data_IF_166876310253
#
_entry.id   IF_166876310253
#
_cell.length_a   1.000
_cell.length_b   1.000
_cell.length_c   1.000
_cell.angle_alpha   90.00
_cell.angle_beta   90.00
_cell.angle_gamma   90.00
#
_symmetry.space_group_name_H-M   'P 1'
#
loop_
_entity.id
_entity.type
_entity.pdbx_description
1 polymer ?
#
# COMPACT_ATOMS: atom_id res chain seq x y z
N UNK A 1 12.24 -3.15 19.72
CA UNK A 1 12.50 -3.87 18.53
C UNK A 1 11.29 -4.93 18.25
N UNK A 2 10.53 -4.23 17.05
CA UNK A 2 9.25 -5.15 16.80
C UNK A 2 9.57 -6.41 16.14
N UNK A 3 9.08 -7.47 16.26
CA UNK A 3 9.39 -8.66 16.24
C UNK A 3 9.56 -8.79 14.57
N UNK A 4 10.83 -9.50 14.43
CA UNK A 4 11.11 -9.95 13.01
C UNK A 4 9.92 -11.16 12.57
N UNK A 5 8.91 -11.64 13.45
CA UNK A 5 8.05 -12.58 13.19
C UNK A 5 6.63 -11.89 12.53
N UNK A 6 6.70 -10.43 13.03
CA UNK A 6 5.29 -9.49 12.64
C UNK A 6 5.26 -9.00 11.53
N UNK A 7 6.67 -8.72 10.96
CA UNK A 7 6.84 -8.52 9.67
C UNK A 7 6.55 -9.17 8.53
N UNK A 8 7.40 -10.55 9.18
CA UNK A 8 7.14 -11.54 8.12
C UNK A 8 5.95 -12.29 7.87
N UNK A 9 4.92 -12.17 9.26
CA UNK A 9 3.84 -12.77 9.60
C UNK A 9 3.10 -11.67 8.09
N UNK A 10 3.49 -10.65 8.46
CA UNK A 10 2.07 -9.23 7.56
C UNK A 10 2.87 -9.39 6.12
N UNK A 11 4.34 -9.28 5.74
CA UNK A 11 4.47 -10.00 4.55
C UNK A 11 3.49 -11.39 3.39
N UNK A 12 3.96 -12.67 4.44
CA UNK A 12 2.53 -13.61 4.29
C UNK A 12 1.45 -13.64 3.88
N UNK A 13 1.08 -12.80 4.76
CA UNK A 13 -0.49 -12.45 5.08
C UNK A 13 -0.79 -11.91 3.78
N UNK A 14 -0.35 -10.43 3.60
CA UNK A 14 -0.45 -9.27 2.21
C UNK A 14 -0.50 -10.08 0.83
N UNK A 15 0.57 -11.26 0.64
CA UNK A 15 0.97 -11.77 -0.43
C UNK A 15 -0.81 -12.69 -0.35
N UNK A 16 -1.10 -13.40 0.20
CA UNK A 16 -1.83 -14.22 0.50
C UNK A 16 -3.22 -13.63 0.10
N UNK A 17 -3.63 -12.37 1.02
CA UNK A 17 -4.45 -11.73 0.48
C UNK A 17 -4.72 -11.42 -1.08
N UNK A 18 -3.92 -11.18 -1.71
CA UNK A 18 -3.50 -10.55 -3.41
C UNK A 18 -3.72 -11.96 -3.61
N UNK A 19 -3.48 -12.93 -3.61
CA UNK A 19 -3.92 -14.33 -4.00
C UNK A 19 -4.82 -14.67 -4.40
N UNK A 20 -5.78 -14.61 -2.92
CA UNK A 20 -7.40 -14.61 -2.75
C UNK A 20 -8.16 -14.12 -3.95
N UNK A 21 -8.01 -12.72 -3.77
CA UNK A 21 -8.47 -11.77 -4.38
C UNK A 21 -9.23 -12.56 -6.04
N UNK A 22 -7.75 -12.21 -6.53
CA UNK A 22 -7.12 -13.21 -7.71
C UNK A 22 -7.67 -14.55 -8.22
N UNK A 23 -7.62 -15.07 -7.14
CA UNK A 23 -8.37 -16.90 -7.34
C UNK A 23 -10.33 -16.05 -6.97
N UNK A 24 -10.55 -15.66 -5.83
CA UNK A 24 -12.27 -15.28 -6.17
C UNK A 24 -12.97 -14.82 -7.39
N UNK A 25 -12.29 -14.05 -7.92
CA UNK A 25 -12.54 -13.19 -9.56
C UNK A 25 -12.35 -14.12 -10.66
N UNK A 26 -11.48 -15.21 -10.31
CA UNK A 26 -11.03 -15.94 -11.54
C UNK A 26 -9.94 -15.41 -12.63
N UNK A 27 -9.30 -14.10 -12.01
CA UNK A 27 -8.27 -13.28 -12.98
C UNK A 27 -7.33 -13.45 -11.95
N UNK A 28 -6.13 -14.27 -12.93
CA UNK A 28 -4.81 -14.06 -12.43
C UNK A 28 -4.03 -12.60 -13.04
N UNK A 29 -4.07 -11.98 -13.54
CA UNK A 29 -4.16 -10.49 -13.74
C UNK A 29 -4.49 -9.26 -13.08
N UNK A 30 -5.77 -9.62 -12.39
CA UNK A 30 -6.28 -8.47 -11.38
C UNK A 30 -5.17 -7.62 -10.82
N UNK A 31 -5.44 -6.12 -11.74
CA UNK A 31 -4.83 -5.49 -11.23
C UNK A 31 -5.24 -5.02 -9.62
N UNK A 32 -4.22 -4.91 -8.73
CA UNK A 32 -4.08 -4.61 -7.58
C UNK A 32 -3.68 -3.09 -7.02
N UNK A 33 -4.37 -2.54 -6.32
CA UNK A 33 -3.61 -0.69 -6.39
C UNK A 33 -3.39 -0.98 -4.42
N UNK A 34 -1.94 -0.20 -3.78
CA UNK A 34 -2.30 -0.14 -2.78
C UNK A 34 -1.25 1.00 -2.48
N UNK A 35 -1.72 1.28 -1.39
CA UNK A 35 -0.72 2.64 -0.52
C UNK A 35 0.22 2.03 0.24
N UNK A 36 1.01 3.24 1.01
CA UNK A 36 2.05 2.99 2.00
C UNK A 36 0.59 3.72 3.05
N UNK A 37 1.15 2.65 4.60
CA UNK A 37 0.61 3.74 5.45
C UNK A 37 1.25 4.81 6.13
N UNK A 38 0.83 5.61 6.95
CA UNK A 38 1.39 6.43 7.72
C UNK A 38 2.34 5.97 8.54
N UNK A 39 3.41 7.57 8.48
CA UNK A 39 4.52 7.41 9.36
C UNK A 39 4.76 8.71 10.17
N UNK A 40 3.29 9.54 10.81
CA UNK A 40 3.65 10.38 11.16
C UNK A 40 3.81 10.63 13.34
N UNK A 41 3.74 9.11 13.21
CA UNK A 41 4.15 9.50 15.32
C UNK A 41 5.65 9.66 14.56
N UNK A 42 6.16 9.63 16.33
CA UNK A 42 7.50 9.35 16.93
C UNK A 42 8.48 8.69 16.48
N UNK A 43 7.70 7.64 16.74
CA UNK A 43 8.79 6.73 16.50
C UNK A 43 7.76 5.21 15.40
N UNK A 44 8.42 5.28 14.19
CA UNK A 44 8.05 4.60 13.23
C UNK A 44 8.58 3.68 12.78
N UNK A 45 9.09 3.29 13.49
CA UNK A 45 10.24 2.27 12.98
C UNK A 45 9.35 0.60 12.37
N UNK A 46 8.11 0.62 13.02
CA UNK A 46 7.26 -0.50 12.55
C UNK A 46 6.85 -0.52 11.03
N UNK A 47 6.47 0.78 10.80
CA UNK A 47 5.01 1.50 9.91
C UNK A 47 6.60 1.74 8.81
N UNK A 48 7.36 2.14 9.11
CA UNK A 48 8.91 1.93 7.70
C UNK A 48 8.64 0.22 7.68
N UNK A 49 8.85 -0.31 8.34
CA UNK A 49 9.00 -1.78 8.17
C UNK A 49 8.06 -2.48 7.49
N UNK A 50 6.94 -2.50 7.35
CA UNK A 50 5.32 -2.42 7.14
C UNK A 50 5.34 -2.09 5.80
N UNK A 51 5.97 -0.55 5.50
CA UNK A 51 5.59 0.38 4.02
C UNK A 51 6.81 -0.41 3.32
N UNK A 52 8.34 -0.84 3.83
CA UNK A 52 9.15 -1.60 2.51
C UNK A 52 8.39 -3.18 2.43
N UNK A 53 7.78 -3.72 3.10
CA UNK A 53 6.96 -4.91 2.76
C UNK A 53 6.09 -4.56 1.73
N UNK A 54 5.21 -4.00 1.74
CA UNK A 54 4.14 -3.28 0.75
C UNK A 54 4.81 -2.74 0.01
N UNK A 55 5.83 -2.04 -0.61
CA UNK A 55 6.79 -1.21 -1.78
C UNK A 55 7.20 -2.62 -2.59
N UNK A 56 7.65 -3.94 -1.44
CA UNK A 56 8.68 -4.56 -1.93
C UNK A 56 7.70 -5.91 -2.77
N UNK A 57 6.20 -5.91 -1.98
CA UNK A 57 5.24 -6.47 -2.71
C UNK A 57 4.89 -6.13 -4.16
N UNK A 58 4.47 -4.67 -3.70
CA UNK A 58 4.89 -4.26 -5.30
C UNK A 58 5.66 -3.87 -6.56
N UNK A 59 6.91 -3.97 -5.98
CA UNK A 59 7.97 -4.66 -6.75
C UNK A 59 8.23 -5.61 -7.49
N UNK A 60 7.66 -6.91 -6.44
CA UNK A 60 7.45 -8.48 -7.42
C UNK A 60 6.65 -9.31 -7.87
N UNK A 61 5.71 -8.44 -7.72
CA UNK A 61 4.33 -8.61 -8.59
C UNK A 61 3.95 -7.72 -9.31
N UNK A 62 3.78 -8.07 -10.91
CA UNK A 62 3.50 -6.94 -12.52
C UNK A 62 2.27 -6.89 -12.03
N UNK A 63 1.61 -7.26 -11.37
CA UNK A 63 0.04 -6.59 -11.03
C UNK A 63 -0.44 -6.13 -10.12
N UNK A 64 0.49 -5.94 -9.48
CA UNK A 64 0.47 -4.88 -7.83
C UNK A 64 1.15 -3.56 -8.34
N UNK A 65 0.52 -2.19 -7.72
CA UNK A 65 0.85 -1.00 -8.26
C UNK A 65 0.79 -0.41 -6.90
N UNK A 66 1.77 0.56 -6.54
CA UNK A 66 1.99 0.95 -5.88
C UNK A 66 1.49 2.76 -5.97
N UNK A 67 0.76 3.01 -5.26
CA UNK A 67 0.64 4.81 -4.85
C UNK A 67 1.67 5.40 -3.70
N UNK A 68 2.58 5.85 -3.74
CA UNK A 68 3.30 6.52 -3.24
C UNK A 68 2.29 7.71 -2.49
N UNK A 69 2.30 7.82 -1.11
CA UNK A 69 1.44 8.93 -0.29
C UNK A 69 2.98 8.95 1.12
N UNK A 70 4.23 9.42 0.81
CA UNK A 70 5.09 9.91 1.96
C UNK A 70 5.61 11.10 1.79
N UNK A 71 4.39 11.60 1.06
CA UNK A 71 4.59 13.01 0.80
C UNK A 71 3.50 13.64 1.68
N UNK A 72 2.37 12.94 2.13
CA UNK A 72 0.83 13.45 3.02
C UNK A 72 1.32 13.83 4.43
N UNK A 73 0.13 14.56 4.74
CA UNK A 73 0.13 15.35 5.67
C UNK A 73 -1.09 14.69 7.11
N UNK A 74 -0.78 14.53 8.07
CA UNK A 74 -1.88 14.33 9.18
C UNK A 74 -2.91 14.95 9.88
N UNK A 75 -4.05 15.00 10.02
CA UNK A 75 -5.01 15.59 10.30
C UNK A 75 -4.94 16.66 11.87
N UNK A 76 -3.44 16.01 12.81
CA UNK A 76 -3.14 16.88 13.71
C UNK A 76 -3.64 15.81 14.29
N UNK A 77 -3.71 14.51 14.37
CA UNK A 77 -3.16 13.23 15.40
C UNK A 77 -2.68 12.62 15.18
N UNK A 78 -1.88 13.09 14.30
CA UNK A 78 -0.29 11.97 14.26
C UNK A 78 -1.02 10.60 13.80
N UNK A 79 -1.89 10.29 13.14
CA UNK A 79 -2.57 9.08 12.24
C UNK A 79 -2.98 9.15 10.83
N UNK A 80 -3.85 9.44 11.07
CA UNK A 80 -4.69 9.66 9.59
C UNK A 80 -4.27 11.03 9.20
N UNK A 81 -4.41 10.56 7.37
CA UNK A 81 -4.01 11.35 6.33
C UNK A 81 -5.00 12.68 6.60
N UNK A 82 -4.87 13.77 6.25
CA UNK A 82 -5.66 14.87 6.07
C UNK A 82 -6.56 14.55 5.25
N UNK A 83 -7.72 15.77 4.94
CA UNK A 83 -8.54 15.69 3.72
C UNK A 83 -8.15 16.03 2.26
N UNK A 84 -7.05 16.76 2.24
CA UNK A 84 -6.11 17.39 1.40
C UNK A 84 -5.40 16.10 0.74
N UNK A 85 -4.62 15.14 1.61
CA UNK A 85 -3.92 14.23 1.25
C UNK A 85 -4.90 13.16 0.76
N UNK A 86 -5.73 12.68 1.40
CA UNK A 86 -7.11 12.04 0.79
C UNK A 86 -7.40 12.30 -0.68
N UNK A 87 -7.76 13.48 -0.72
CA UNK A 87 -8.12 13.91 -2.22
C UNK A 87 -6.84 13.76 -3.42
N UNK A 88 -5.64 13.99 -2.89
CA UNK A 88 -4.08 13.83 -3.68
C UNK A 88 -4.63 12.34 -3.96
N UNK A 89 -4.23 11.70 -2.99
CA UNK A 89 -4.76 10.47 -2.78
C UNK A 89 -6.02 9.53 -3.54
N UNK A 90 -6.53 9.76 -4.05
CA UNK A 90 -7.98 9.52 -5.11
C UNK A 90 -7.81 9.73 -6.18
N UNK A 91 -6.69 11.10 -6.53
CA UNK A 91 -6.31 11.56 -7.88
C UNK A 91 -5.26 10.63 -8.78
N UNK A 92 -4.06 10.19 -7.32
CA UNK A 92 -3.47 9.40 -8.25
C UNK A 92 -3.57 7.84 -7.79
N UNK A 93 -4.68 7.19 -7.59
CA UNK A 93 -5.34 6.30 -7.65
C UNK A 93 -6.00 6.23 -9.18
N UNK A 94 -6.83 7.41 -9.17
CA UNK A 94 -7.29 7.45 -10.94
C UNK A 94 -6.39 7.47 -11.50
N UNK A 95 -5.32 8.56 -11.52
CA UNK A 95 -4.26 8.54 -12.75
C UNK A 95 -3.61 7.28 -12.99
N UNK A 96 -2.87 6.59 -12.15
CA UNK A 96 -2.75 5.05 -12.12
C UNK A 96 -3.51 3.90 -12.62
N UNK A 97 -4.73 4.06 -12.20
CA UNK A 97 -5.96 3.02 -13.10
C UNK A 97 -5.35 3.14 -14.34
N UNK A 98 -5.85 4.78 -15.14
CA UNK A 98 -6.00 5.19 -16.30
C UNK A 98 -4.77 4.29 -16.88
N UNK A 99 -3.25 5.16 -16.43
CA UNK A 99 -2.19 4.86 -16.71
C UNK A 99 -2.00 3.00 -17.32
N UNK A 100 -2.57 2.62 -16.17
CA UNK A 100 -2.55 0.94 -16.94
C UNK A 100 -3.75 0.43 -17.93
N UNK A 101 -4.67 0.84 -17.55
CA UNK A 101 -5.79 0.58 -18.43
C UNK A 101 -5.94 1.31 -19.83
N UNK A 102 -5.19 2.09 -19.72
CA UNK A 102 -4.98 2.67 -21.30
C UNK A 102 -4.73 1.66 -22.51
N UNK A 103 -5.76 0.92 -23.48
CA UNK A 103 -5.49 0.64 -24.41
C UNK A 103 -4.54 1.35 -25.77
#
# INVERSE_FOLDING_TARGET
>A
MYSKILVNTYSKKLKGLFVSFRKIIDDKKLSIFTGEIETFSTDTTFENAINKVIVNNAKKDKYTFLIQTDDFTDKGDKLHFDSRSQRIMGERFAQKYLEINKK
#
